data_IF_594911523052
#
_entry.id   IF_594911523052
#
_cell.length_a   1.000
_cell.length_b   1.000
_cell.length_c   1.000
_cell.angle_alpha   90.00
_cell.angle_beta   90.00
_cell.angle_gamma   90.00
#
_symmetry.space_group_name_H-M   'P 1'
#
loop_
_entity.id
_entity.type
_entity.pdbx_description
1 polymer ?
#
# COMPACT_ATOMS: atom_id res chain seq x y z
N UNK A 1 -6.43 -9.54 -11.26
CA UNK A 1 -5.30 -8.02 -11.82
C UNK A 1 -5.25 -8.04 -12.89
N UNK A 2 -5.64 -7.36 -13.95
CA UNK A 2 -4.77 -6.42 -14.89
C UNK A 2 -3.41 -6.37 -15.00
N UNK A 3 -2.65 -6.94 -16.18
CA UNK A 3 -1.31 -6.45 -15.89
C UNK A 3 0.09 -7.04 -14.97
N UNK A 4 -0.66 -7.57 -13.99
CA UNK A 4 -0.01 -8.26 -12.94
C UNK A 4 1.16 -9.31 -13.49
N UNK A 5 0.57 -9.90 -14.55
CA UNK A 5 1.39 -11.50 -15.19
C UNK A 5 2.15 -10.58 -16.15
N UNK A 6 2.10 -9.07 -16.55
CA UNK A 6 3.32 -9.06 -17.70
C UNK A 6 4.40 -8.34 -16.44
N UNK A 7 3.71 -7.48 -15.53
CA UNK A 7 4.82 -7.29 -14.32
C UNK A 7 5.48 -8.12 -14.02
N UNK A 8 5.15 -9.39 -13.73
CA UNK A 8 5.87 -10.54 -13.15
C UNK A 8 6.65 -11.00 -13.95
N UNK A 9 6.47 -11.31 -15.38
CA UNK A 9 7.66 -11.26 -15.90
C UNK A 9 8.51 -11.04 -16.33
N UNK A 10 8.33 -9.40 -16.24
CA UNK A 10 9.64 -8.62 -16.71
C UNK A 10 10.57 -8.43 -15.33
N UNK A 11 9.88 -8.64 -14.43
CA UNK A 11 10.84 -8.44 -13.09
C UNK A 11 10.76 -9.53 -12.60
N UNK A 12 11.03 -11.09 -13.01
CA UNK A 12 11.23 -12.24 -12.83
C UNK A 12 12.95 -12.07 -12.10
N UNK A 13 13.05 -12.63 -10.81
CA UNK A 13 14.42 -12.76 -10.59
C UNK A 13 14.48 -11.97 -9.49
N UNK A 14 13.96 -10.44 -9.37
CA UNK A 14 14.30 -9.23 -9.07
C UNK A 14 13.08 -8.71 -7.52
N UNK A 15 12.57 -9.65 -7.35
CA UNK A 15 11.99 -9.66 -6.19
C UNK A 15 12.16 -9.09 -5.08
N UNK A 16 13.80 -9.18 -4.77
CA UNK A 16 14.31 -8.68 -3.39
C UNK A 16 14.44 -7.04 -3.54
N UNK A 17 14.33 -6.33 -4.97
CA UNK A 17 14.34 -4.89 -5.31
C UNK A 17 13.12 -4.24 -5.04
N UNK A 18 11.97 -4.80 -4.54
CA UNK A 18 10.78 -3.79 -4.35
C UNK A 18 9.95 -4.66 -3.35
N UNK A 19 8.96 -4.11 -2.72
CA UNK A 19 7.73 -4.80 -2.23
C UNK A 19 6.65 -4.20 -2.75
N UNK A 20 5.61 -4.97 -3.41
CA UNK A 20 4.32 -4.30 -3.87
C UNK A 20 3.49 -3.99 -2.47
N UNK A 21 2.92 -3.44 -2.30
CA UNK A 21 1.79 -2.36 -1.55
C UNK A 21 0.40 -2.04 -1.85
N UNK A 22 -0.22 -1.65 -0.78
CA UNK A 22 -1.28 -0.95 -1.51
C UNK A 22 -2.68 -1.59 -1.82
N UNK A 23 -3.45 -1.55 -3.04
CA UNK A 23 -4.42 -1.64 -3.34
C UNK A 23 -4.04 -3.44 -3.96
N UNK A 24 -2.72 -3.15 -4.94
CA UNK A 24 -2.90 -4.18 -5.17
C UNK A 24 -2.36 -5.69 -4.48
N UNK A 25 -1.24 -5.38 -3.60
CA UNK A 25 -1.15 -6.25 -2.37
C UNK A 25 -1.87 -6.97 -1.77
N UNK A 26 -3.10 -6.36 -1.33
CA UNK A 26 -4.33 -7.00 -0.64
C UNK A 26 -4.67 -7.90 -2.10
N UNK A 27 -5.40 -7.48 -3.22
CA UNK A 27 -5.93 -8.30 -4.33
C UNK A 27 -5.17 -9.75 -4.25
N UNK A 28 -3.74 -9.63 -4.50
CA UNK A 28 -2.92 -10.64 -4.61
C UNK A 28 -3.25 -11.85 -3.36
N UNK A 29 -2.92 -11.15 -2.05
CA UNK A 29 -2.89 -12.15 -1.17
C UNK A 29 -4.33 -12.58 -0.41
N UNK A 30 -5.49 -11.56 -1.04
CA UNK A 30 -6.86 -12.12 -0.96
C UNK A 30 -6.79 -13.16 -1.58
N UNK A 31 -6.68 -13.13 -3.34
CA UNK A 31 -6.86 -14.06 -3.94
C UNK A 31 -6.18 -15.66 -3.89
N UNK A 32 -4.56 -15.29 -3.08
CA UNK A 32 -4.05 -16.71 -2.59
C UNK A 32 -4.74 -17.41 -1.46
N UNK A 33 -5.91 -17.18 -0.87
CA UNK A 33 -6.48 -17.83 -0.20
C UNK A 33 -8.44 -17.90 -0.88
N UNK A 34 -8.05 -17.67 -1.78
CA UNK A 34 -9.82 -18.03 -2.87
C UNK A 34 -10.50 -16.98 -2.17
N UNK A 35 -10.38 -15.34 -1.89
CA UNK A 35 -11.27 -14.79 -1.33
C UNK A 35 -10.91 -13.43 -2.45
N UNK A 36 -12.30 -12.90 -2.87
CA UNK A 36 -12.29 -11.40 -3.51
C UNK A 36 -11.73 -10.48 -2.91
N UNK A 37 -11.38 -9.39 -3.68
CA UNK A 37 -11.42 -8.21 -3.16
C UNK A 37 -11.54 -7.14 -4.32
N UNK A 38 -11.65 -5.83 -4.15
CA UNK A 38 -11.98 -5.10 -4.43
C UNK A 38 -11.14 -4.97 -5.67
N UNK A 39 -11.31 -4.70 -7.07
CA UNK A 39 -10.41 -4.63 -8.32
C UNK A 39 -9.43 -3.68 -7.84
N UNK A 40 -8.16 -3.57 -8.37
CA UNK A 40 -7.52 -2.56 -8.20
C UNK A 40 -6.50 -2.70 -10.04
N UNK A 41 -6.01 -1.49 -10.34
CA UNK A 41 -5.48 -1.39 -11.55
C UNK A 41 -4.05 -0.70 -11.42
N UNK A 42 -3.86 -0.04 -10.03
CA UNK A 42 -2.69 0.41 -9.40
C UNK A 42 -1.79 -0.46 -8.95
N UNK A 43 -0.58 -0.84 -9.51
CA UNK A 43 0.35 -1.37 -8.87
C UNK A 43 1.21 -0.07 -7.94
N UNK A 44 1.08 -0.14 -6.70
CA UNK A 44 2.35 0.41 -5.54
C UNK A 44 2.80 -0.46 -5.36
N UNK A 45 4.24 -0.12 -5.63
CA UNK A 45 6.20 -0.50 -5.41
C UNK A 45 6.74 0.24 -4.39
N UNK A 46 7.52 -0.17 -3.44
CA UNK A 46 8.47 0.34 -2.81
C UNK A 46 9.61 -0.21 -3.38
N UNK A 47 10.81 0.38 -3.60
CA UNK A 47 11.89 0.38 -3.84
C UNK A 47 12.26 0.09 -2.45
N UNK A 48 13.31 -0.88 -2.10
CA UNK A 48 14.09 -1.50 -1.32
C UNK A 48 15.31 -0.77 -1.26
N UNK A 49 16.03 0.06 -1.04
CA UNK A 49 17.37 1.09 -0.81
C UNK A 49 18.32 0.38 -0.62
N UNK A 50 18.55 -0.99 -0.04
CA UNK A 50 19.61 -1.92 0.42
C UNK A 50 19.68 -2.95 -0.98
N UNK A 51 18.58 -3.01 -1.32
CA UNK A 51 18.61 -3.76 -3.04
C UNK A 51 18.90 -3.24 -4.04
N UNK A 52 18.79 -1.59 -3.99
CA UNK A 52 19.03 -1.06 -5.31
C UNK A 52 20.34 -1.23 -5.66
N UNK A 53 20.28 -1.17 -7.04
CA UNK A 53 21.10 -1.32 -7.76
C UNK A 53 20.62 -0.57 -9.57
N UNK A 54 21.68 -0.49 -10.13
CA UNK A 54 22.01 0.11 -11.51
C UNK A 54 20.77 -0.37 -12.75
N UNK A 55 20.89 -1.99 -12.48
CA UNK A 55 20.29 -2.98 -13.39
C UNK A 55 18.90 -2.53 -12.72
N UNK A 56 18.42 -2.30 -11.76
CA UNK A 56 16.47 -2.55 -11.80
C UNK A 56 16.29 -0.94 -12.12
N UNK A 57 16.90 -0.05 -11.73
CA UNK A 57 16.42 0.89 -12.37
C UNK A 57 16.25 1.10 -13.94
N UNK A 58 16.81 0.67 -14.58
CA UNK A 58 17.01 0.06 -15.96
C UNK A 58 16.40 -0.60 -16.43
N UNK A 59 15.86 -2.11 -15.79
CA UNK A 59 15.13 -3.05 -15.84
C UNK A 59 13.40 -1.88 -15.88
N UNK A 60 13.45 -1.25 -14.78
CA UNK A 60 12.10 -0.37 -14.48
C UNK A 60 12.01 0.41 -15.46
N UNK A 61 12.74 1.57 -16.36
CA UNK A 61 12.63 2.11 -17.19
C UNK A 61 12.23 1.28 -18.63
N UNK A 62 12.76 0.06 -18.34
CA UNK A 62 12.42 -0.83 -19.58
C UNK A 62 11.20 -0.95 -19.67
N UNK A 63 10.42 -0.97 -18.85
CA UNK A 63 9.00 -1.58 -18.36
C UNK A 63 8.19 -0.82 -18.64
N UNK A 64 8.62 1.25 -18.14
CA UNK A 64 7.50 1.85 -18.71
C UNK A 64 7.73 1.92 -20.05
N UNK A 65 8.71 2.48 -20.60
CA UNK A 65 8.86 2.35 -22.40
C UNK A 65 8.25 1.49 -23.36
N UNK A 66 7.97 -0.01 -22.80
CA UNK A 66 7.83 -1.11 -22.90
C UNK A 66 6.11 -0.79 -23.12
N UNK A 67 5.25 -0.40 -21.98
CA UNK A 67 4.03 -0.18 -21.80
C UNK A 67 3.75 1.11 -22.16
N UNK A 68 4.59 1.65 -22.88
CA UNK A 68 4.18 3.55 -23.13
C UNK A 68 3.63 4.41 -22.95
N UNK A 69 4.08 4.25 -21.21
CA UNK A 69 3.13 4.79 -20.33
C UNK A 69 3.26 6.63 -20.77
N UNK A 70 2.39 7.53 -21.14
CA UNK A 70 2.11 8.54 -21.42
C UNK A 70 2.52 10.02 -20.43
N UNK A 71 2.21 9.58 -19.10
CA UNK A 71 2.02 10.64 -18.34
C UNK A 71 2.92 10.09 -17.39
N UNK A 72 4.12 11.03 -16.77
CA UNK A 72 4.66 10.59 -16.14
C UNK A 72 5.41 11.30 -15.30
N UNK A 73 4.75 11.23 -14.14
CA UNK A 73 5.03 12.59 -13.05
C UNK A 73 6.01 12.17 -11.84
N UNK A 74 6.14 13.40 -11.08
CA UNK A 74 7.45 13.02 -9.79
C UNK A 74 6.97 14.08 -9.06
N UNK A 75 7.10 13.87 -7.52
CA UNK A 75 7.17 14.85 -6.35
C UNK A 75 8.68 15.30 -6.51
N UNK A 76 8.19 16.86 -5.97
CA UNK A 76 9.41 17.41 -5.78
C UNK A 76 9.89 17.31 -3.96
N UNK A 77 11.19 16.94 -3.60
CA UNK A 77 11.89 17.10 -2.41
C UNK A 77 12.89 15.79 -1.86
N UNK A 78 13.32 15.96 -0.86
CA UNK A 78 14.21 15.18 -0.39
C UNK A 78 13.99 13.50 -0.61
N UNK A 79 12.70 13.19 -0.75
CA UNK A 79 12.36 11.50 -1.54
C UNK A 79 11.26 11.81 -2.91
N UNK A 80 11.80 10.37 -3.47
CA UNK A 80 11.22 10.47 -4.70
C UNK A 80 10.08 10.11 -4.89
N UNK A 81 8.79 10.37 -5.27
CA UNK A 81 7.87 9.35 -5.60
C UNK A 81 7.36 9.75 -7.35
N UNK A 82 7.21 8.60 -7.65
CA UNK A 82 6.76 8.73 -9.54
C UNK A 82 5.56 8.02 -9.76
N UNK A 83 4.76 8.08 -10.59
CA UNK A 83 3.59 7.88 -11.30
C UNK A 83 3.66 7.99 -12.71
N UNK A 84 3.45 6.75 -12.91
CA UNK A 84 3.36 6.80 -14.73
C UNK A 84 1.37 5.97 -14.70
N UNK A 85 1.21 6.85 -15.83
CA UNK A 85 -0.29 6.34 -16.14
C UNK A 85 -0.54 6.39 -17.79
N UNK A 86 -1.77 5.68 -17.76
CA UNK A 86 -1.95 5.91 -19.37
C UNK A 86 -1.04 5.06 -20.20
N UNK A 87 -1.22 3.96 -20.33
CA UNK A 87 0.05 3.21 -20.77
C UNK A 87 -0.80 3.12 -22.45
N UNK A 88 -0.18 2.94 -23.50
CA UNK A 88 -0.38 2.69 -24.44
C UNK A 88 -0.63 1.15 -25.37
N UNK A 89 -0.18 0.24 -24.53
CA UNK A 89 -0.56 -0.73 -24.23
C UNK A 89 -1.41 -1.15 -23.39
N UNK A 90 -3.14 -1.45 -23.38
CA UNK A 90 -3.66 -1.49 -22.51
C UNK A 90 -3.39 -2.93 -21.69
N UNK A 91 -3.03 -4.04 -22.38
CA UNK A 91 -2.46 -4.85 -21.07
C UNK A 91 -1.50 -4.71 -20.07
N UNK A 92 -0.63 -3.43 -20.05
CA UNK A 92 -0.28 -2.93 -19.15
C UNK A 92 -0.79 -2.32 -17.86
N UNK A 93 -0.37 -2.67 -16.67
CA UNK A 93 -0.75 -1.25 -15.40
C UNK A 93 -1.48 -0.26 -15.25
N UNK A 94 -2.50 0.20 -15.72
CA UNK A 94 -3.37 0.90 -15.64
C UNK A 94 -2.84 2.49 -15.11
N UNK A 95 -1.73 1.95 -13.76
CA UNK A 95 -0.85 2.99 -12.81
C UNK A 95 0.03 2.21 -12.12
N UNK A 96 1.38 2.80 -12.50
CA UNK A 96 2.59 2.30 -11.65
C UNK A 96 3.15 3.51 -10.46
N UNK A 97 2.45 3.20 -9.38
CA UNK A 97 3.10 4.52 -8.26
C UNK A 97 4.17 3.78 -7.62
N UNK A 98 5.07 4.41 -7.84
CA UNK A 98 6.69 4.62 -7.19
C UNK A 98 7.19 4.65 -6.33
N UNK A 99 7.43 4.28 -5.14
CA UNK A 99 7.87 5.29 -3.83
C UNK A 99 9.53 4.82 -3.44
N UNK A 100 10.49 5.73 -3.73
CA UNK A 100 11.78 5.79 -3.21
C UNK A 100 12.40 6.58 -1.86
N UNK A 101 13.02 5.91 -0.99
CA UNK A 101 13.84 6.86 0.11
C UNK A 101 15.12 7.19 -0.26
N UNK A 102 15.41 6.69 -2.03
CA UNK A 102 16.61 7.18 -2.72
C UNK A 102 16.28 7.60 -3.88
N UNK A 103 16.46 9.31 -3.74
CA UNK A 103 15.94 10.27 -4.96
C UNK A 103 16.72 9.85 -6.09
N UNK A 104 18.09 9.59 -6.14
CA UNK A 104 19.01 9.52 -6.96
C UNK A 104 18.72 8.13 -7.68
N UNK A 105 18.26 7.28 -7.08
CA UNK A 105 18.17 5.65 -7.34
C UNK A 105 17.45 5.57 -8.92
N UNK A 106 17.07 6.51 -9.59
CA UNK A 106 16.11 5.96 -10.24
C UNK A 106 16.20 7.22 -11.37
N UNK A 107 17.33 7.17 -12.09
CA UNK A 107 17.67 8.32 -12.70
C UNK A 107 17.10 8.06 -14.27
N UNK A 108 16.01 9.20 -14.51
CA UNK A 108 15.32 8.93 -15.71
C UNK A 108 16.58 9.02 -16.75
N UNK A 109 16.20 8.38 -18.18
CA UNK A 109 16.64 8.16 -19.62
C UNK A 109 16.68 9.70 -20.09
N UNK A 110 17.92 9.81 -20.20
CA UNK A 110 18.29 11.23 -21.06
C UNK A 110 16.94 11.59 -22.06
N UNK A 111 16.47 12.50 -21.56
CA UNK A 111 14.97 12.92 -22.51
C UNK A 111 13.84 12.48 -21.98
N UNK A 112 13.90 11.44 -20.70
CA UNK A 112 12.50 11.12 -20.36
C UNK A 112 11.51 12.73 -19.57
N UNK A 113 10.74 13.17 -20.12
CA UNK A 113 10.21 14.46 -19.64
C UNK A 113 9.38 13.67 -18.36
N UNK A 114 9.63 14.01 -17.12
CA UNK A 114 9.01 14.27 -16.01
C UNK A 114 7.91 16.00 -15.75
N UNK A 115 6.84 15.49 -15.42
CA UNK A 115 6.15 16.26 -15.01
C UNK A 115 5.60 16.75 -13.51
N UNK A 116 5.59 17.59 -13.05
CA UNK A 116 5.66 17.59 -11.32
C UNK A 116 4.16 17.14 -11.24
N UNK A 117 4.37 16.12 -10.16
CA UNK A 117 2.93 15.40 -9.93
C UNK A 117 1.90 16.28 -8.53
N UNK A 118 0.87 16.59 -9.06
CA UNK A 118 -0.26 16.98 -8.48
C UNK A 118 -0.02 15.91 -7.00
N UNK A 119 -0.30 16.42 -6.16
CA UNK A 119 -0.05 16.11 -4.55
C UNK A 119 -2.01 15.23 -4.66
N UNK A 120 -1.96 13.82 -4.48
CA UNK A 120 -3.16 13.02 -4.36
C UNK A 120 -3.51 12.97 -2.72
N UNK A 121 -4.92 12.66 -2.47
CA UNK A 121 -4.90 12.53 -0.98
C UNK A 121 -4.17 10.83 -0.55
N UNK A 122 -4.09 9.88 -1.07
CA UNK A 122 -4.09 8.60 -1.00
C UNK A 122 -2.31 8.03 -1.20
N UNK A 123 -1.82 9.34 -2.45
CA UNK A 123 -0.26 9.45 -2.05
C UNK A 123 0.57 10.62 -1.09
N UNK A 124 -0.12 11.38 -0.70
CA UNK A 124 -0.01 11.95 0.26
C UNK A 124 0.64 11.22 1.59
N UNK A 125 -0.64 10.30 1.70
CA UNK A 125 -0.84 9.15 3.64
C UNK A 125 0.19 8.30 2.84
N UNK A 126 0.06 7.52 1.93
CA UNK A 126 1.28 6.37 1.53
C UNK A 126 3.03 7.41 1.96
N UNK A 127 2.73 8.32 0.94
CA UNK A 127 4.48 8.79 0.97
C UNK A 127 4.64 9.40 2.91
N UNK A 128 3.96 9.77 3.27
CA UNK A 128 3.99 10.12 4.63
C UNK A 128 4.38 8.80 5.84
N UNK A 129 3.57 7.83 5.42
CA UNK A 129 3.66 6.18 5.97
C UNK A 129 5.16 5.63 5.82
N UNK A 130 5.86 6.06 4.33
CA UNK A 130 6.90 5.30 4.32
C UNK A 130 7.91 6.47 4.50
N UNK A 131 7.79 7.40 4.61
CA UNK A 131 8.44 8.72 5.41
C UNK A 131 8.92 8.01 7.28
N UNK A 132 7.87 7.28 8.05
CA UNK A 132 8.43 6.87 9.12
C UNK A 132 9.50 5.43 9.08
N UNK A 133 10.37 5.78 9.73
CA UNK A 133 11.66 4.75 10.08
C UNK A 133 10.74 3.04 10.46
N UNK A 134 9.98 3.18 11.37
CA UNK A 134 9.14 2.13 11.81
C UNK A 134 8.30 1.36 10.61
N UNK A 135 7.94 2.01 9.76
CA UNK A 135 7.07 1.33 9.21
C UNK A 135 7.73 1.05 7.91
N UNK A 136 8.70 1.49 7.43
CA UNK A 136 9.63 0.75 6.26
C UNK A 136 10.34 -0.28 6.84
N UNK A 137 11.03 0.03 8.36
CA UNK A 137 11.47 -1.29 8.78
C UNK A 137 10.62 -2.40 8.73
N UNK A 138 10.03 -2.20 9.01
CA UNK A 138 8.48 -3.08 9.16
C UNK A 138 8.29 -3.50 7.72
N UNK A 139 8.58 -2.76 6.80
CA UNK A 139 8.23 -3.52 5.38
C UNK A 139 9.05 -3.84 5.05
N UNK A 140 10.51 -3.92 5.26
CA UNK A 140 11.46 -4.08 4.72
C UNK A 140 11.45 -6.10 5.02
N UNK A 141 11.14 -5.90 6.48
CA UNK A 141 11.07 -7.23 7.51
C UNK A 141 10.33 -8.40 7.01
N UNK A 142 8.79 -7.46 6.70
CA UNK A 142 7.20 -8.53 6.47
C UNK A 142 6.69 -8.73 5.03
N UNK A 143 8.22 -8.60 4.16
CA UNK A 143 8.15 -8.73 3.14
C UNK A 143 7.84 -10.50 2.32
N UNK A 144 7.04 -10.85 1.40
CA UNK A 144 7.00 -12.42 1.29
C UNK A 144 6.77 -12.69 -0.37
N UNK A 145 6.96 -13.69 -0.34
CA UNK A 145 7.24 -13.73 -2.41
C UNK A 145 5.49 -14.40 -2.67
N UNK A 146 5.00 -14.21 -3.50
CA UNK A 146 3.37 -14.72 -3.98
C UNK A 146 3.45 -14.30 -5.16
N UNK A 147 2.85 -15.70 -5.88
CA UNK A 147 2.98 -15.92 -7.44
C UNK A 147 4.30 -15.53 -8.05
N UNK A 148 5.56 -15.35 -7.66
CA UNK A 148 6.54 -14.70 -8.11
C UNK A 148 6.90 -13.59 -8.37
N UNK A 149 6.24 -12.47 -6.77
CA UNK A 149 6.28 -10.82 -7.01
C UNK A 149 6.33 -11.39 -5.41
N UNK A 150 6.75 -9.72 -4.75
CA UNK A 150 7.09 -9.76 -3.58
C UNK A 150 6.29 -8.47 -3.18
N UNK A 151 4.93 -9.13 -2.11
CA UNK A 151 3.75 -8.04 -1.67
C UNK A 151 4.35 -7.88 -0.07
N UNK A 152 3.90 -7.15 0.61
CA UNK A 152 4.14 -6.50 1.91
C UNK A 152 2.70 -7.77 2.25
N UNK A 153 3.31 -8.23 3.51
CA UNK A 153 2.39 -9.51 4.12
C UNK A 153 0.89 -8.97 4.74
N UNK A 154 0.03 -9.74 4.81
CA UNK A 154 -1.28 -9.45 5.74
C UNK A 154 -1.07 -8.64 7.25
N UNK A 155 -0.20 -8.81 7.59
CA UNK A 155 0.31 -8.72 9.30
C UNK A 155 0.53 -7.31 9.55
N UNK A 156 1.51 -6.77 8.29
CA UNK A 156 1.98 -5.34 8.19
C UNK A 156 1.14 -4.25 6.97
N UNK A 157 0.31 -4.90 6.27
CA UNK A 157 -0.64 -4.51 5.55
C UNK A 157 -1.58 -3.63 6.02
N UNK A 158 -2.27 -4.52 7.24
CA UNK A 158 -2.98 -4.03 7.92
C UNK A 158 -2.76 -2.72 8.28
N UNK A 159 -1.58 -2.62 9.24
CA UNK A 159 -1.23 -1.21 10.56
C UNK A 159 -0.67 -0.44 8.96
N UNK A 160 -0.94 -0.47 7.66
CA UNK A 160 -0.49 0.41 6.69
C UNK A 160 -1.64 1.37 6.61
N UNK A 161 -2.71 0.52 6.00
CA UNK A 161 -4.24 0.59 5.90
C UNK A 161 -4.77 1.50 6.97
N UNK A 162 -4.47 0.85 8.12
CA UNK A 162 -4.85 1.68 9.51
C UNK A 162 -4.32 3.08 9.47
N UNK A 163 -3.06 3.50 9.17
CA UNK A 163 -2.59 4.14 9.20
C UNK A 163 -2.74 5.65 8.39
N UNK A 164 -3.30 4.73 7.08
CA UNK A 164 -3.75 5.33 6.18
C UNK A 164 -5.17 6.04 6.08
N UNK A 165 -5.77 5.40 6.90
CA UNK A 165 -7.38 5.80 7.36
C UNK A 165 -7.24 6.78 8.36
N UNK A 166 -6.24 6.75 9.38
CA UNK A 166 -6.26 8.15 10.39
C UNK A 166 -5.66 9.35 9.84
N UNK A 167 -4.81 9.12 8.82
CA UNK A 167 -3.89 10.44 8.18
C UNK A 167 -5.04 11.03 7.30
N UNK A 168 -5.79 10.38 6.81
CA UNK A 168 -6.99 11.01 5.60
C UNK A 168 -8.14 11.72 6.54
N UNK A 169 -8.20 10.72 7.42
CA UNK A 169 -9.25 11.49 8.62
C UNK A 169 -8.78 12.94 9.37
N UNK A 170 -7.89 13.03 9.84
CA UNK A 170 -7.11 13.54 10.43
C UNK A 170 -6.80 14.71 9.40
N UNK A 171 -6.61 15.12 8.42
CA UNK A 171 -6.77 16.24 7.20
C UNK A 171 -8.28 16.33 6.93
N UNK A 172 -9.03 15.05 7.14
CA UNK A 172 -10.38 15.87 6.45
C UNK A 172 -11.18 16.62 7.51
N UNK A 173 -10.69 16.24 9.24
CA UNK A 173 -11.21 17.06 10.41
C UNK A 173 -10.30 17.99 10.43
N UNK A 174 -9.23 18.64 10.06
CA UNK A 174 -8.58 19.94 9.57
C UNK A 174 -9.20 20.58 8.45
N UNK A 175 -10.29 20.21 7.36
CA UNK A 175 -10.81 20.54 6.58
C UNK A 175 -10.34 20.96 5.51
N UNK A 176 -9.28 19.70 5.29
CA UNK A 176 -9.14 19.39 4.02
C UNK A 176 -10.48 18.68 2.83
N UNK A 177 -10.38 19.33 1.70
CA UNK A 177 -11.63 18.18 0.52
C UNK A 177 -11.37 17.17 0.64
N UNK A 178 -11.77 15.44 1.60
CA UNK A 178 -11.05 14.75 1.77
C UNK A 178 -12.33 14.19 1.64
N UNK A 179 -12.93 13.02 0.39
CA UNK A 179 -13.52 11.41 0.19
C UNK A 179 -13.87 11.27 1.53
N UNK A 180 -15.22 11.51 2.04
CA UNK A 180 -15.54 10.30 2.78
C UNK A 180 -15.09 8.86 2.51
N UNK A 181 -15.76 8.55 1.23
CA UNK A 181 -15.72 6.94 0.53
C UNK A 181 -14.00 6.44 0.70
N UNK A 182 -13.23 7.28 0.47
CA UNK A 182 -11.68 7.50 0.52
C UNK A 182 -10.96 6.64 2.14
N UNK A 183 -11.43 7.47 3.04
CA UNK A 183 -11.51 7.10 4.19
C UNK A 183 -12.18 6.25 4.60
N UNK A 184 -13.15 5.31 4.28
CA UNK A 184 -13.69 4.20 4.76
C UNK A 184 -13.34 2.96 3.66
N UNK A 185 -12.60 3.16 2.82
CA UNK A 185 -11.98 2.02 1.86
C UNK A 185 -11.51 1.29 2.55
N UNK A 186 -10.30 2.45 3.46
CA UNK A 186 -9.25 1.49 4.03
C UNK A 186 -9.51 1.36 5.31
N UNK A 187 -10.45 1.64 6.24
CA UNK A 187 -11.28 0.68 7.00
C UNK A 187 -11.44 -0.45 6.96
N UNK A 188 -12.31 -0.26 5.81
CA UNK A 188 -12.73 -1.72 5.13
C UNK A 188 -11.86 -2.61 4.46
N UNK A 189 -10.69 -2.04 4.10
CA UNK A 189 -9.52 -3.18 3.46
C UNK A 189 -8.96 -3.48 4.62
N UNK A 190 -8.74 -2.58 6.16
CA UNK A 190 -8.64 -3.46 7.47
C UNK A 190 -8.81 -4.74 7.81
N UNK A 191 -10.47 -4.52 7.81
CA UNK A 191 -11.16 -5.51 8.50
C UNK A 191 -11.18 -6.68 7.58
N UNK A 192 -11.00 -6.60 6.36
CA UNK A 192 -11.08 -7.58 4.81
C UNK A 192 -9.67 -8.44 5.07
N UNK A 193 -8.58 -7.50 5.42
CA UNK A 193 -7.43 -8.12 5.61
C UNK A 193 -7.08 -8.98 7.16
N UNK A 194 -8.00 -8.34 8.10
CA UNK A 194 -8.11 -8.60 8.87
C UNK A 194 -8.37 -10.42 9.54
N UNK A 195 -9.69 -11.15 8.39
CA UNK A 195 -9.94 -12.07 8.35
C UNK A 195 -8.67 -13.23 7.54
N UNK A 196 -7.81 -12.76 7.09
CA UNK A 196 -6.79 -13.84 6.49
C UNK A 196 -6.15 -14.70 8.29
N UNK A 197 -6.06 -13.43 8.99
CA UNK A 197 -5.31 -13.97 10.31
C UNK A 197 -6.03 -14.97 10.98
N UNK A 198 -5.19 -15.73 11.65
CA UNK A 198 -5.82 -17.08 12.94
C UNK A 198 -6.31 -16.10 14.10
N UNK A 199 -7.16 -17.05 14.36
CA UNK A 199 -7.87 -15.94 15.66
C UNK A 199 -6.56 -16.01 17.00
N UNK A 200 -5.96 -16.96 17.38
CA UNK A 200 -4.52 -16.99 17.86
C UNK A 200 -4.00 -16.53 17.36
N UNK A 201 -3.24 -16.26 16.54
CA UNK A 201 -2.18 -15.04 15.51
C UNK A 201 -2.23 -13.46 16.50
N UNK A 202 -0.80 -13.25 16.68
CA UNK A 202 -0.13 -12.55 17.37
C UNK A 202 0.57 -11.88 16.94
N UNK A 203 0.67 -10.69 16.68
CA UNK A 203 1.13 -10.07 15.46
C UNK A 203 1.96 -8.84 16.85
N UNK A 204 3.66 -9.03 16.76
CA UNK A 204 4.41 -7.83 17.39
C UNK A 204 4.89 -6.82 16.85
N UNK A 205 4.13 -5.31 17.00
CA UNK A 205 4.40 -4.43 16.13
C UNK A 205 5.39 -3.63 17.16
N UNK A 206 6.53 -2.69 16.31
CA UNK A 206 7.43 -1.54 16.96
C UNK A 206 6.12 -0.39 17.77
N UNK A 207 6.49 0.33 18.71
CA UNK A 207 5.67 0.91 19.43
C UNK A 207 5.01 2.05 18.54
N UNK A 208 5.28 3.06 17.96
CA UNK A 208 5.12 3.88 16.81
C UNK A 208 3.65 3.15 16.24
N UNK A 209 3.28 2.21 15.33
CA UNK A 209 2.83 1.26 14.86
C UNK A 209 1.50 0.69 15.62
N UNK A 210 1.81 0.31 16.73
CA UNK A 210 1.01 -0.23 17.97
C UNK A 210 0.27 1.48 18.17
N UNK A 211 0.89 2.09 18.33
CA UNK A 211 -0.17 3.65 19.14
C UNK A 211 -0.92 3.68 17.54
N UNK A 212 -0.55 3.91 16.79
CA UNK A 212 -1.70 3.79 15.23
C UNK A 212 -2.52 3.19 15.34
N UNK A 213 -2.17 1.51 15.50
CA UNK A 213 -3.39 0.60 15.79
C UNK A 213 -4.47 1.10 16.50
N UNK A 214 -3.82 0.92 17.99
CA UNK A 214 -4.39 1.79 18.99
C UNK A 214 -5.46 2.83 19.03
N UNK A 215 -5.06 3.66 18.25
CA UNK A 215 -5.39 4.96 17.69
C UNK A 215 -6.70 4.57 16.82
N UNK A 216 -6.67 3.78 15.61
CA UNK A 216 -7.24 3.23 14.36
C UNK A 216 -8.43 2.58 15.26
N UNK A 217 -8.54 1.67 15.92
CA UNK A 217 -9.51 0.79 16.58
C UNK A 217 -10.40 1.72 17.50
N UNK A 218 -9.57 2.83 18.33
CA UNK A 218 -10.47 3.54 18.76
C UNK A 218 -11.18 4.55 18.37
N UNK A 219 -11.11 5.12 17.27
CA UNK A 219 -11.53 5.93 16.45
C UNK A 219 -13.12 5.15 15.46
N UNK A 220 -12.63 3.88 15.18
CA UNK A 220 -13.61 3.10 14.77
C UNK A 220 -14.73 2.81 15.45
N UNK A 221 -14.24 2.47 17.07
CA UNK A 221 -15.22 2.61 17.49
C UNK A 221 -16.46 4.10 18.07
N UNK A 222 -15.48 5.40 18.25
CA UNK A 222 -16.15 6.26 18.21
C UNK A 222 -17.04 6.84 17.15
N UNK A 223 -16.38 6.83 15.64
CA UNK A 223 -16.79 6.91 14.85
C UNK A 223 -18.50 6.40 14.57
N UNK A 224 -18.49 4.78 15.20
CA UNK A 224 -19.79 4.46 15.11
C UNK A 224 -20.39 4.10 13.65
N UNK A 225 -20.00 4.10 12.62
CA UNK A 225 -20.64 3.58 11.21
C UNK A 225 -20.42 2.99 10.51
N UNK A 226 -19.02 2.23 10.90
CA UNK A 226 -18.71 0.13 10.72
C UNK A 226 -19.67 -0.18 11.22
N UNK A 227 -19.54 -1.03 10.03
CA UNK A 227 -21.26 -1.70 9.72
C UNK A 227 -19.90 -3.12 9.10
N UNK A 228 -19.86 -4.20 9.47
CA UNK A 228 -18.84 -5.55 8.79
C UNK A 228 -19.58 -6.17 7.72
N UNK A 229 -21.25 -6.09 7.83
CA UNK A 229 -22.44 -6.59 6.92
C UNK A 229 -21.90 -6.15 5.40
N UNK A 230 -21.57 -5.25 5.43
CA UNK A 230 -21.72 -4.06 3.98
C UNK A 230 -19.80 -4.60 3.43
N UNK A 231 -19.51 -5.25 4.13
CA UNK A 231 -17.97 -5.71 2.96
C UNK A 231 -18.19 -7.40 3.24
N UNK A 232 -19.13 -7.68 3.68
CA UNK A 232 -19.00 -9.66 3.63
C UNK A 232 -18.84 -10.03 4.83
N UNK A 233 -18.55 -9.49 6.02
CA UNK A 233 -18.08 -10.02 7.10
C UNK A 233 -18.80 -10.27 8.49
N UNK A 234 -18.86 -11.57 9.27
CA UNK A 234 -19.46 -12.07 10.57
C UNK A 234 -19.17 -11.08 11.17
N UNK A 235 -20.25 -11.11 12.57
CA UNK A 235 -20.74 -10.63 13.45
C UNK A 235 -20.76 -8.93 13.36
N UNK A 236 -20.46 -8.28 14.44
CA UNK A 236 -20.46 -6.42 14.45
C UNK A 236 -19.45 -5.94 14.77
N UNK A 237 -19.84 -4.95 14.80
CA UNK A 237 -18.32 -3.73 14.99
C UNK A 237 -17.49 -4.15 15.93
N UNK A 238 -18.08 -4.25 17.32
CA UNK A 238 -17.41 -4.59 18.05
C UNK A 238 -16.73 -5.58 18.34
N UNK A 239 -17.17 -6.88 17.84
CA UNK A 239 -16.68 -8.04 17.69
C UNK A 239 -15.10 -8.01 16.89
N UNK A 240 -15.35 -6.95 15.84
CA UNK A 240 -14.65 -6.86 14.67
C UNK A 240 -13.04 -6.39 15.50
N UNK A 241 -13.58 -4.91 15.91
CA UNK A 241 -12.72 -4.20 16.64
C UNK A 241 -11.91 -5.40 18.38
N UNK A 242 -12.78 -5.74 18.71
CA UNK A 242 -12.36 -6.95 19.66
C UNK A 242 -10.91 -7.90 19.07
N UNK A 243 -11.39 -8.01 18.05
CA UNK A 243 -10.34 -9.21 17.52
C UNK A 243 -9.15 -8.43 16.65
N UNK A 244 -9.41 -7.62 16.14
CA UNK A 244 -8.24 -6.43 16.06
C UNK A 244 -7.06 -6.13 16.96
N UNK A 245 -7.74 -6.11 17.97
CA UNK A 245 -7.35 -5.78 19.83
C UNK A 245 -6.05 -6.91 20.15
N UNK A 246 -7.23 -8.12 19.93
CA UNK A 246 -6.91 -9.25 20.27
C UNK A 246 -5.02 -9.26 19.60
N UNK A 247 -5.34 -9.52 18.55
CA UNK A 247 -4.29 -9.68 17.00
C UNK A 247 -2.98 -8.89 17.30
N UNK A 248 -3.11 -7.72 17.49
CA UNK A 248 -2.11 -6.48 17.60
C UNK A 248 -1.47 -6.05 19.35
N UNK A 249 -2.46 -7.30 20.32
CA UNK A 249 -2.00 -6.63 21.52
C UNK A 249 -2.62 -5.54 22.23
N UNK A 250 -3.25 -4.74 21.47
CA UNK A 250 -4.07 -3.45 21.90
C UNK A 250 -5.18 -3.13 23.42
N UNK A 251 -4.37 -2.94 24.39
CA UNK A 251 -5.37 -2.50 25.22
C UNK A 251 -6.37 -1.70 25.24
N UNK A 252 -7.47 -2.02 25.03
CA UNK A 252 -8.74 -0.76 25.85
C UNK A 252 -8.03 0.20 26.62
N UNK A 253 -7.90 1.62 26.05
CA UNK A 253 -8.01 2.68 27.33
C UNK A 253 -9.22 2.50 27.81
#
# INVERSE_FOLDING_TARGET
MKGLDIFRRHFEGLSHHYVLIGGAACEIIMEEVGLDFRATKDLDLVILVEALDAAFGERFWAFVEAGGYQQRERSGGGREFYRFQKPADPDFPAMLELFSRAPDAITPAEGSALTPLPIDEDIASLSAILLDDSYYTALVENSRAVHGVAVLDERILIPFKAKAHLDLAARRDQGEHIDQKTVRKHRADVFRLLQLLAEDERVVLPEAIAVDMASFAAKVDADGDFQPKDIGLAGDAAAQTARLRAIYGIIAA
#
